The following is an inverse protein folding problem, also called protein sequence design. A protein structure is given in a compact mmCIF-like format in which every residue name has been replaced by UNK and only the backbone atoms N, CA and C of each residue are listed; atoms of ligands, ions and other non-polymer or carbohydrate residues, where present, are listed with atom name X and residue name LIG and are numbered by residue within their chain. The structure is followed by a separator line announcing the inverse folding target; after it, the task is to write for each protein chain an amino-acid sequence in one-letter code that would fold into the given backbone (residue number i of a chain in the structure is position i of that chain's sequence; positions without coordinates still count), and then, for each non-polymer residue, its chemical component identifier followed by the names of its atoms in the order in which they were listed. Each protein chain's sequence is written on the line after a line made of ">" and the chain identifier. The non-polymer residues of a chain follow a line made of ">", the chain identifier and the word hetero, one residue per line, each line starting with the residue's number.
data_IF_633077795199
#
_entry.id   IF_633077795199
#
_cell.length_a   1.000
_cell.length_b   1.000
_cell.length_c   1.000
_cell.angle_alpha   90.00
_cell.angle_beta   90.00
_cell.angle_gamma   90.00
#
_symmetry.space_group_name_H-M   'P 1'
#
loop_
_entity.id
_entity.type
_entity.pdbx_description
1 polymer ?
#
# COMPACT_ATOMS: atom_id res chain seq x y z
N UNK A 1 19.80 7.32 -13.22
CA UNK A 1 21.26 6.83 -12.98
C UNK A 1 22.00 6.14 -13.89
N UNK A 2 23.02 5.69 -14.40
CA UNK A 2 23.48 4.82 -14.86
C UNK A 2 23.53 3.76 -14.07
N UNK A 3 23.09 2.50 -14.13
CA UNK A 3 23.21 1.18 -13.36
C UNK A 3 23.71 0.49 -14.41
N UNK A 4 24.53 -1.08 -14.28
CA UNK A 4 24.65 -2.29 -14.83
C UNK A 4 24.32 -3.32 -14.07
N UNK A 5 22.82 -3.61 -14.68
CA UNK A 5 22.08 -5.00 -14.17
C UNK A 5 22.01 -6.00 -15.33
N UNK A 6 21.93 -6.79 -15.06
CA UNK A 6 21.74 -7.95 -16.33
C UNK A 6 20.11 -8.56 -15.78
N UNK A 7 19.14 -7.87 -17.19
CA UNK A 7 17.74 -8.53 -17.30
C UNK A 7 17.79 -9.58 -18.36
N UNK A 8 16.59 -10.43 -18.26
CA UNK A 8 16.00 -11.05 -18.68
C UNK A 8 15.29 -10.40 -20.49
N UNK A 9 16.29 -11.15 -21.05
CA UNK A 9 15.64 -10.37 -22.26
C UNK A 9 14.25 -10.69 -23.01
N UNK A 10 13.95 -12.20 -22.46
CA UNK A 10 12.38 -12.99 -22.72
C UNK A 10 11.42 -11.69 -21.96
N UNK A 11 11.68 -11.87 -20.78
CA UNK A 11 10.95 -10.83 -20.25
C UNK A 11 10.82 -9.74 -20.25
N UNK A 12 11.75 -9.09 -20.85
CA UNK A 12 11.45 -7.65 -21.12
C UNK A 12 10.82 -7.09 -22.39
N UNK A 13 11.17 -7.96 -23.43
CA UNK A 13 10.71 -8.18 -24.73
C UNK A 13 9.03 -8.55 -24.58
N UNK A 14 8.18 -9.43 -23.45
CA UNK A 14 7.07 -9.34 -23.19
C UNK A 14 6.53 -8.61 -22.77
N UNK A 15 7.04 -7.97 -21.85
CA UNK A 15 6.55 -6.50 -20.63
C UNK A 15 6.90 -5.58 -21.93
N UNK A 16 7.98 -5.08 -22.67
CA UNK A 16 7.86 -3.98 -24.07
C UNK A 16 6.29 -4.56 -24.61
N UNK A 17 5.95 -5.34 -25.22
CA UNK A 17 4.74 -6.24 -25.92
C UNK A 17 3.60 -5.46 -25.43
N UNK A 18 3.56 -5.71 -23.98
CA UNK A 18 2.11 -6.41 -23.41
C UNK A 18 1.91 -4.17 -22.87
N UNK A 19 2.66 -3.51 -22.43
CA UNK A 19 2.83 -2.21 -21.76
C UNK A 19 2.84 -0.85 -22.92
N UNK A 20 3.41 -1.45 -24.46
CA UNK A 20 3.26 -0.79 -25.41
C UNK A 20 4.62 0.71 -25.38
N UNK A 21 5.49 -0.20 -24.25
CA UNK A 21 7.01 0.58 -24.04
C UNK A 21 8.22 0.55 -25.36
N UNK A 22 8.69 1.88 -25.68
CA UNK A 22 9.25 1.41 -26.81
C UNK A 22 10.75 1.35 -26.23
N UNK A 23 11.52 1.10 -25.54
CA UNK A 23 12.84 1.10 -24.76
C UNK A 23 12.53 0.20 -23.38
N UNK A 24 13.92 -0.23 -23.25
CA UNK A 24 14.40 -1.58 -21.98
C UNK A 24 14.13 -0.35 -20.44
N UNK A 25 14.45 0.72 -21.17
CA UNK A 25 14.52 1.72 -19.50
C UNK A 25 12.98 1.85 -19.43
N UNK A 26 12.21 2.49 -19.95
CA UNK A 26 11.01 2.95 -19.94
C UNK A 26 9.68 1.72 -19.17
N UNK A 27 10.16 0.46 -19.84
CA UNK A 27 9.71 -0.71 -19.05
C UNK A 27 9.96 -1.34 -17.75
N UNK A 28 11.40 -0.68 -17.31
CA UNK A 28 12.01 -0.89 -16.22
C UNK A 28 11.35 0.12 -15.05
N UNK A 29 11.97 1.55 -15.68
CA UNK A 29 10.99 2.93 -14.85
C UNK A 29 9.32 2.21 -14.72
N UNK A 30 8.34 1.79 -15.60
CA UNK A 30 7.28 1.50 -15.33
C UNK A 30 6.93 0.52 -14.58
N UNK A 31 7.83 -0.56 -14.37
CA UNK A 31 7.95 -1.52 -13.49
C UNK A 31 7.83 -1.01 -12.05
N UNK A 32 9.26 -0.47 -12.38
CA UNK A 32 9.25 0.34 -10.39
C UNK A 32 8.50 1.37 -9.87
N UNK A 33 7.92 2.19 -11.08
CA UNK A 33 6.57 2.53 -10.17
C UNK A 33 5.56 1.76 -9.74
N UNK A 34 4.86 0.74 -10.47
CA UNK A 34 4.09 -0.27 -10.14
C UNK A 34 4.01 -0.94 -8.69
N UNK A 35 5.90 -0.84 -8.91
CA UNK A 35 5.73 -1.89 -7.48
C UNK A 35 6.21 -0.75 -6.47
N UNK A 36 6.21 0.41 -6.62
CA UNK A 36 6.28 1.35 -5.26
C UNK A 36 4.61 1.47 -4.74
N UNK A 37 4.26 1.89 -5.46
CA UNK A 37 2.64 1.96 -5.65
C UNK A 37 1.78 0.76 -5.26
N UNK A 38 2.43 -0.64 -5.97
CA UNK A 38 1.66 -1.81 -5.29
C UNK A 38 2.03 -1.97 -3.44
N UNK A 39 3.18 -1.76 -3.38
CA UNK A 39 3.73 -1.70 -1.93
C UNK A 39 3.58 -0.64 -0.71
N UNK A 40 2.63 0.45 -1.62
CA UNK A 40 2.31 1.53 -0.81
C UNK A 40 1.08 1.45 -0.10
N UNK A 41 -0.02 0.51 -1.28
CA UNK A 41 -0.96 0.42 -1.15
C UNK A 41 -1.35 -0.73 -0.02
N UNK A 42 -0.28 -2.02 0.16
CA UNK A 42 0.03 -2.84 0.70
C UNK A 42 0.54 -2.51 2.67
N UNK A 43 1.05 -1.54 2.59
CA UNK A 43 1.16 -0.56 3.92
C UNK A 43 -0.45 0.38 5.11
N UNK A 44 -1.26 0.97 3.73
CA UNK A 44 -1.79 1.71 4.11
C UNK A 44 -3.18 1.01 4.01
N UNK A 45 -3.20 -0.43 3.52
CA UNK A 45 -4.57 -1.17 4.38
C UNK A 45 -4.45 -1.79 5.99
N UNK A 46 -3.06 -1.57 6.61
CA UNK A 46 -2.83 -1.55 7.87
C UNK A 46 -3.34 -0.51 8.79
N UNK A 47 -3.58 0.91 7.74
CA UNK A 47 -4.21 1.92 8.78
C UNK A 47 -5.82 2.15 8.68
N UNK A 48 -6.16 1.58 7.72
CA UNK A 48 -7.61 2.06 7.19
C UNK A 48 -8.22 0.74 8.16
N UNK A 49 -7.91 -0.15 8.98
CA UNK A 49 -8.71 -0.58 10.01
C UNK A 49 -8.77 0.49 11.15
N UNK A 50 -7.20 1.05 11.91
CA UNK A 50 -7.66 1.76 12.91
C UNK A 50 -8.10 3.20 12.23
N UNK A 51 -7.99 3.93 11.00
CA UNK A 51 -8.83 5.32 11.06
C UNK A 51 -10.55 5.03 10.95
N UNK A 52 -10.46 3.76 10.21
CA UNK A 52 -12.25 3.47 10.14
C UNK A 52 -13.14 3.18 11.56
N UNK A 53 -12.63 2.20 12.29
CA UNK A 53 -12.82 1.83 13.41
C UNK A 53 -12.69 2.63 14.80
N UNK A 54 -11.64 3.04 15.06
CA UNK A 54 -10.71 3.72 16.20
C UNK A 54 -11.10 5.57 16.63
N UNK A 55 -10.96 6.28 15.31
CA UNK A 55 -11.76 7.26 14.72
C UNK A 55 -12.94 7.86 14.90
N UNK A 56 -13.45 6.86 14.13
CA UNK A 56 -15.54 6.85 14.35
C UNK A 56 -16.20 5.91 14.61
N UNK A 57 -15.84 5.71 16.07
CA UNK A 57 -16.25 4.81 16.73
C UNK A 57 -18.28 4.79 16.54
N UNK A 58 -18.46 3.68 16.33
CA UNK A 58 -19.97 3.69 16.13
C UNK A 58 -20.79 4.53 17.58
N UNK A 59 -21.35 5.24 17.81
CA UNK A 59 -22.37 6.27 19.07
C UNK A 59 -23.56 4.89 19.10
N UNK A 60 -23.17 3.99 19.61
CA UNK A 60 -24.54 3.58 20.31
C UNK A 60 -24.93 4.63 21.54
N UNK A 61 -26.33 4.92 21.72
CA UNK A 61 -26.73 5.81 22.72
C UNK A 61 -26.92 5.10 24.09
N UNK A 62 -26.86 3.68 24.37
CA UNK A 62 -26.85 3.29 25.48
C UNK A 62 -25.25 2.74 26.14
N UNK A 63 -24.18 2.89 25.14
CA UNK A 63 -22.90 2.69 25.83
C UNK A 63 -22.07 3.73 25.84
N UNK A 64 -22.06 3.87 27.35
CA UNK A 64 -21.32 4.31 28.19
C UNK A 64 -19.97 3.97 28.37
N UNK A 65 -18.55 3.74 27.61
CA UNK A 65 -17.89 3.20 27.57
C UNK A 65 -17.39 3.18 28.93
N UNK A 66 -16.83 2.45 30.02
CA UNK A 66 -16.65 2.32 31.05
C UNK A 66 -15.35 3.11 30.64
N UNK A 67 -15.22 4.54 31.34
CA UNK A 67 -13.61 5.05 31.47
C UNK A 67 -12.55 4.02 32.21
N UNK A 68 -11.09 4.54 32.07
CA UNK A 68 -10.28 3.60 32.73
C UNK A 68 -10.15 4.31 34.46
N UNK A 69 -10.60 5.28 34.65
CA UNK A 69 -10.94 5.80 35.83
C UNK A 69 -11.83 5.24 36.52
N UNK A 70 -13.38 5.23 36.03
CA UNK A 70 -14.60 4.56 36.27
C UNK A 70 -14.41 3.03 37.02
N UNK A 71 -12.98 1.94 36.58
CA UNK A 71 -12.33 1.13 37.43
C UNK A 71 -12.03 1.07 38.96
N UNK A 72 -11.66 2.52 39.44
CA UNK A 72 -10.37 2.48 40.15
C UNK A 72 -11.54 3.06 41.70
N UNK A 73 -12.80 3.42 41.51
CA UNK A 73 -13.84 4.43 42.66
C UNK A 73 -14.44 3.73 43.38
N UNK A 74 -13.76 2.00 44.09
CA UNK A 74 -14.25 1.10 44.68
C UNK A 74 -13.99 0.87 45.69
#
# INVERSE_FOLDING_TARGET
>A
MRTNIVLDDQLVNEAMKLSGQKTKKDVVNLALHQLVQSLRKESQKHSDFITTYIDHPIKLEAFTPLNRDDLYER
#
